data_IF_114849646457
#
_entry.id   IF_114849646457
#
_cell.length_a   1.000
_cell.length_b   1.000
_cell.length_c   1.000
_cell.angle_alpha   90.00
_cell.angle_beta   90.00
_cell.angle_gamma   90.00
#
_symmetry.space_group_name_H-M   'P 1'
#
loop_
_entity.id
_entity.type
_entity.pdbx_description
1 polymer ?
#
# COMPACT_ATOMS: atom_id res chain seq x y z
N UNK A 1 -11.22 -7.65 -7.80
CA UNK A 1 -11.10 -6.10 -8.22
C UNK A 1 -11.90 -5.29 -6.86
N UNK A 2 -10.80 -4.30 -6.05
CA UNK A 2 -11.55 -4.14 -5.18
C UNK A 2 -11.80 -2.39 -5.64
N UNK A 3 -12.85 -2.07 -4.94
CA UNK A 3 -13.34 -0.76 -5.06
C UNK A 3 -12.69 0.38 -4.33
N UNK A 4 -12.39 1.16 -3.64
CA UNK A 4 -12.41 2.11 -2.66
C UNK A 4 -13.79 3.37 -3.20
N UNK A 5 -13.52 4.12 -2.08
CA UNK A 5 -14.47 5.59 -3.07
C UNK A 5 -13.93 6.77 -4.20
N UNK A 6 -12.70 6.41 -4.25
CA UNK A 6 -11.94 7.39 -5.14
C UNK A 6 -12.10 6.63 -6.37
N UNK A 7 -12.93 5.48 -6.89
CA UNK A 7 -13.20 4.47 -8.11
C UNK A 7 -11.76 4.01 -8.13
N UNK A 8 -10.93 3.78 -7.40
CA UNK A 8 -9.54 2.89 -7.89
C UNK A 8 -10.05 1.70 -7.62
N UNK A 9 -9.48 0.87 -9.14
CA UNK A 9 -9.18 -0.35 -9.66
C UNK A 9 -8.12 -0.84 -9.44
N UNK A 10 -7.69 -1.50 -8.53
CA UNK A 10 -6.33 -2.84 -8.49
C UNK A 10 -6.59 -3.92 -8.41
N UNK A 11 -5.87 -4.76 -9.51
CA UNK A 11 -5.90 -6.37 -9.50
C UNK A 11 -4.54 -6.52 -9.03
N UNK A 12 -4.53 -7.70 -7.86
CA UNK A 12 -3.50 -7.82 -7.49
C UNK A 12 -2.97 -9.58 -7.52
N UNK A 13 -1.92 -10.49 -8.42
CA UNK A 13 -2.02 -10.90 -8.70
C UNK A 13 -0.36 -11.63 -7.80
N UNK A 14 -1.09 -12.92 -7.11
CA UNK A 14 0.10 -13.42 -6.17
C UNK A 14 0.64 -14.61 -7.52
N UNK A 15 1.94 -14.78 -7.08
CA UNK A 15 3.16 -16.02 -7.42
C UNK A 15 3.77 -16.72 -6.71
N UNK A 16 3.39 -18.23 -6.50
CA UNK A 16 3.82 -18.70 -5.46
C UNK A 16 4.92 -19.78 -6.01
N UNK A 17 6.30 -19.73 -5.66
CA UNK A 17 7.58 -20.13 -6.43
C UNK A 17 7.82 -20.82 -5.48
N UNK A 18 8.88 -22.00 -5.61
CA UNK A 18 10.01 -22.40 -4.30
C UNK A 18 10.61 -21.61 -4.08
N UNK A 19 11.44 -21.63 -3.03
CA UNK A 19 12.40 -21.13 -2.21
C UNK A 19 13.79 -22.10 -3.10
N UNK A 20 13.80 -20.85 -4.06
CA UNK A 20 15.20 -21.32 -4.66
C UNK A 20 16.48 -20.21 -4.51
N UNK A 21 17.48 -20.56 -4.31
CA UNK A 21 18.57 -19.56 -4.58
C UNK A 21 18.98 -18.17 -5.21
N UNK A 22 18.38 -17.38 -5.17
CA UNK A 22 18.55 -16.62 -5.90
C UNK A 22 19.66 -15.98 -5.65
N UNK A 23 20.85 -16.41 -6.14
CA UNK A 23 22.36 -15.51 -6.24
C UNK A 23 21.90 -14.32 -7.27
N UNK A 24 22.41 -13.17 -6.69
CA UNK A 24 22.79 -11.96 -7.09
C UNK A 24 24.01 -12.48 -7.94
N UNK A 25 24.21 -11.78 -8.89
CA UNK A 25 25.34 -11.98 -9.77
C UNK A 25 26.24 -11.25 -8.78
N UNK A 26 27.90 -12.72 -9.11
CA UNK A 26 29.00 -12.25 -8.71
C UNK A 26 29.64 -11.35 -8.52
N UNK A 27 29.35 -10.61 -7.18
CA UNK A 27 30.66 -9.21 -7.57
C UNK A 27 29.64 -7.86 -6.97
N UNK A 28 28.68 -8.19 -6.61
CA UNK A 28 27.81 -6.75 -5.88
C UNK A 28 27.26 -7.31 -4.32
N UNK A 29 28.56 -7.65 -3.80
CA UNK A 29 28.14 -7.80 -2.29
C UNK A 29 27.50 -8.80 -1.64
N UNK A 30 27.44 -8.41 0.15
CA UNK A 30 26.65 -9.98 0.39
C UNK A 30 25.07 -10.14 -0.32
N UNK A 31 25.12 -11.72 -0.78
CA UNK A 31 23.85 -12.28 -1.00
C UNK A 31 22.82 -11.61 -0.05
N UNK A 32 21.55 -11.26 -0.73
CA UNK A 32 20.41 -10.69 -0.14
C UNK A 32 19.61 -11.90 -0.43
N UNK A 33 18.75 -12.80 0.04
CA UNK A 33 17.96 -13.13 -0.07
C UNK A 33 16.39 -12.53 0.58
N UNK A 34 15.41 -12.68 -0.69
CA UNK A 34 14.09 -11.77 -0.47
C UNK A 34 13.51 -12.84 -0.79
N UNK A 35 12.62 -13.31 0.31
CA UNK A 35 11.10 -14.20 0.52
C UNK A 35 9.85 -13.75 0.12
N UNK A 36 10.08 -12.27 0.49
CA UNK A 36 8.63 -11.79 -0.23
C UNK A 36 9.02 -10.43 -0.92
N UNK A 37 7.82 -10.30 -1.76
CA UNK A 37 7.94 -9.64 -2.60
C UNK A 37 6.37 -8.39 -3.06
N UNK A 38 6.59 -7.09 -2.52
CA UNK A 38 5.33 -6.53 -3.66
C UNK A 38 5.78 -5.51 -4.21
N UNK A 39 4.99 -5.84 -5.89
CA UNK A 39 5.73 -5.09 -7.08
C UNK A 39 3.94 -3.99 -7.56
N UNK A 40 4.01 -2.70 -7.25
CA UNK A 40 3.02 -1.90 -7.76
C UNK A 40 3.72 -1.34 -9.10
N UNK A 41 2.95 -1.63 -9.82
CA UNK A 41 2.49 -0.63 -10.75
C UNK A 41 1.52 -0.07 -11.52
N UNK A 42 1.82 0.89 -12.24
CA UNK A 42 0.97 2.08 -12.08
C UNK A 42 0.81 3.00 -13.62
N UNK A 43 0.37 2.04 -14.29
CA UNK A 43 0.49 2.60 -15.82
C UNK A 43 -0.16 4.03 -16.10
N UNK A 44 -0.06 4.32 -17.25
CA UNK A 44 -0.52 5.49 -17.61
C UNK A 44 -1.92 5.96 -17.39
N UNK A 45 -2.55 4.65 -18.25
CA UNK A 45 -4.02 4.40 -18.51
C UNK A 45 -5.06 4.48 -17.71
N UNK A 46 -3.99 4.39 -16.23
CA UNK A 46 -4.99 4.03 -14.97
C UNK A 46 -5.17 5.54 -14.73
N UNK A 47 -4.76 6.47 -15.09
CA UNK A 47 -5.98 8.18 -14.96
C UNK A 47 -5.65 8.62 -16.26
N UNK A 48 -5.95 8.01 -17.04
CA UNK A 48 -6.54 8.28 -18.67
C UNK A 48 -5.46 9.20 -19.60
N UNK A 49 -4.05 8.75 -19.03
CA UNK A 49 -3.18 9.45 -19.80
C UNK A 49 -2.69 8.70 -20.70
N UNK A 50 -1.94 8.81 -21.77
CA UNK A 50 -0.98 7.88 -22.77
C UNK A 50 0.44 8.41 -22.73
N UNK A 51 1.32 7.56 -22.88
CA UNK A 51 2.63 7.49 -22.76
C UNK A 51 3.16 6.59 -22.99
N UNK A 52 4.64 6.36 -23.26
CA UNK A 52 5.52 4.96 -23.07
C UNK A 52 5.62 4.16 -21.79
N UNK A 53 5.95 3.14 -22.37
CA UNK A 53 5.52 1.92 -21.35
C UNK A 53 7.64 2.43 -20.76
N UNK A 54 7.42 2.19 -19.27
CA UNK A 54 9.05 2.98 -18.96
C UNK A 54 9.33 1.83 -17.78
N UNK A 55 10.37 1.56 -17.74
CA UNK A 55 10.48 1.12 -15.58
C UNK A 55 9.80 1.94 -14.27
N UNK A 56 9.40 0.68 -13.21
CA UNK A 56 8.32 1.80 -12.59
C UNK A 56 9.57 2.77 -12.03
N UNK A 57 8.87 4.11 -12.00
CA UNK A 57 9.31 5.11 -11.22
C UNK A 57 9.20 5.54 -9.31
N UNK A 58 10.13 6.32 -9.06
CA UNK A 58 9.65 6.69 -7.60
C UNK A 58 8.74 6.35 -6.62
N UNK A 59 7.39 6.82 -7.97
CA UNK A 59 6.00 6.64 -6.70
C UNK A 59 6.12 5.13 -6.80
N UNK A 60 6.29 4.54 -7.95
CA UNK A 60 5.63 3.12 -8.20
C UNK A 60 6.46 2.55 -7.50
N UNK A 61 8.05 2.46 -6.91
CA UNK A 61 8.60 1.60 -6.02
C UNK A 61 8.32 2.14 -4.64
N UNK A 62 8.32 3.31 -4.83
CA UNK A 62 7.48 4.23 -2.97
C UNK A 62 6.20 3.40 -2.64
N UNK A 63 5.59 2.99 -3.40
CA UNK A 63 4.10 2.48 -3.16
C UNK A 63 3.94 1.05 -3.61
N UNK A 64 5.34 0.09 -4.09
CA UNK A 64 5.10 -1.25 -3.84
C UNK A 64 6.31 -1.13 -2.24
N UNK A 65 7.23 -0.31 -1.97
CA UNK A 65 7.78 -0.31 -0.67
C UNK A 65 6.67 -0.40 0.08
N UNK A 66 5.73 0.66 0.63
CA UNK A 66 4.79 0.79 1.45
C UNK A 66 3.82 -0.81 1.50
N UNK A 67 3.37 -1.59 0.55
CA UNK A 67 2.95 -2.47 0.69
C UNK A 67 3.23 -3.53 1.35
N UNK A 68 4.74 -3.78 0.76
CA UNK A 68 5.71 -4.61 1.02
C UNK A 68 5.91 -4.36 2.73
N UNK A 69 5.60 -3.57 3.66
CA UNK A 69 6.22 -3.21 5.04
C UNK A 69 4.62 -3.61 5.17
N UNK A 70 3.58 -3.20 4.86
CA UNK A 70 2.48 -3.29 5.28
C UNK A 70 2.06 -4.72 6.00
N UNK A 71 2.40 -5.60 4.50
CA UNK A 71 1.83 -7.18 4.57
C UNK A 71 3.51 -8.17 5.20
N UNK A 72 3.91 -7.73 5.68
CA UNK A 72 5.56 -8.42 5.70
C UNK A 72 5.78 -9.36 7.23
N UNK A 73 4.34 -8.62 8.05
CA UNK A 73 4.46 -8.91 9.26
C UNK A 73 3.41 -10.24 9.44
N UNK A 74 2.71 -10.21 8.51
CA UNK A 74 1.64 -11.21 8.37
C UNK A 74 1.69 -12.32 7.56
N UNK A 75 2.96 -12.31 6.82
CA UNK A 75 3.31 -13.39 6.88
C UNK A 75 4.15 -14.68 7.49
N UNK A 76 3.91 -16.11 6.70
CA UNK A 76 3.62 -16.89 7.54
C UNK A 76 5.14 -17.37 7.48
N UNK A 77 5.46 -18.17 8.47
CA UNK A 77 6.98 -18.22 8.39
C UNK A 77 7.58 -19.44 7.44
N UNK A 78 8.48 -19.88 7.41
CA UNK A 78 9.11 -20.62 6.56
C UNK A 78 8.77 -21.89 6.48
N UNK A 79 8.60 -22.33 7.81
CA UNK A 79 8.70 -23.60 8.48
C UNK A 79 6.87 -23.77 8.12
N UNK A 80 6.07 -23.04 7.73
CA UNK A 80 4.79 -23.36 7.96
C UNK A 80 4.47 -22.76 6.50
N UNK A 81 5.34 -22.65 5.71
CA UNK A 81 5.31 -21.75 4.46
C UNK A 81 6.24 -22.10 3.70
N UNK A 82 6.54 -23.04 2.93
CA UNK A 82 8.08 -22.90 2.62
C UNK A 82 8.10 -22.63 1.06
N UNK A 83 7.58 -21.38 1.08
CA UNK A 83 7.16 -20.92 -0.61
C UNK A 83 8.03 -19.32 -0.86
N UNK A 84 8.65 -19.07 -1.54
CA UNK A 84 8.56 -17.57 -1.71
C UNK A 84 7.60 -16.81 -2.31
N UNK A 85 6.95 -15.66 -1.83
CA UNK A 85 6.04 -15.05 -2.31
C UNK A 85 6.21 -13.73 -3.08
N UNK A 86 5.40 -13.76 -4.32
CA UNK A 86 5.83 -12.26 -4.90
C UNK A 86 4.44 -11.96 -5.81
N UNK A 87 4.01 -10.86 -4.97
CA UNK A 87 2.78 -10.00 -5.14
C UNK A 87 2.70 -9.10 -5.93
N UNK A 88 1.80 -9.09 -7.07
CA UNK A 88 2.18 -8.20 -7.85
C UNK A 88 0.56 -6.87 -8.23
N UNK A 89 0.77 -5.91 -8.09
CA UNK A 89 -0.13 -4.81 -7.90
C UNK A 89 -0.17 -4.43 -9.79
N UNK A 90 -1.82 -4.34 -10.34
CA UNK A 90 -1.29 -3.58 -11.26
C UNK A 90 -3.22 -2.64 -11.32
N UNK A 91 -2.38 -1.62 -11.17
CA UNK A 91 -3.57 -0.89 -11.01
C UNK A 91 -4.25 -0.38 -12.15
N UNK A 92 -5.71 -0.82 -12.74
CA UNK A 92 -6.40 0.17 -13.63
C UNK A 92 -6.81 0.56 -13.83
N UNK A 93 -7.33 1.32 -12.74
CA UNK A 93 -7.97 2.62 -13.08
C UNK A 93 -7.98 3.40 -11.47
N UNK A 94 -7.45 4.76 -11.12
CA UNK A 94 -7.55 5.23 -10.03
C UNK A 94 -7.50 6.73 -10.45
N UNK A 95 -8.52 7.02 -9.07
CA UNK A 95 -9.05 8.46 -8.28
C UNK A 95 -8.46 8.68 -6.96
N UNK A 96 -7.34 8.27 -7.03
CA UNK A 96 -6.46 8.51 -5.30
C UNK A 96 -6.44 7.34 -4.36
N UNK A 97 -5.76 6.94 -3.53
CA UNK A 97 -5.91 5.66 -2.70
C UNK A 97 -5.46 4.39 -3.22
N UNK A 98 -4.46 4.05 -4.15
CA UNK A 98 -3.79 3.41 -4.98
C UNK A 98 -2.99 2.36 -4.48
N UNK A 99 -2.40 2.62 -3.62
CA UNK A 99 -1.74 1.98 -2.95
C UNK A 99 -2.46 1.15 -1.56
N UNK A 100 -3.41 2.05 -0.93
CA UNK A 100 -3.97 1.42 -0.36
C UNK A 100 -5.20 0.10 -1.13
N UNK A 101 -5.99 0.56 -1.65
CA UNK A 101 -6.53 -0.69 -2.42
C UNK A 101 -5.41 -1.56 -2.93
N UNK A 102 -4.16 -1.35 -3.50
CA UNK A 102 -3.11 -2.49 -3.73
C UNK A 102 -2.97 -3.40 -2.41
N UNK A 103 -2.99 -2.90 -0.82
CA UNK A 103 -2.51 -3.19 0.04
C UNK A 103 -3.73 -4.13 0.47
N UNK A 104 -4.93 -3.87 0.05
CA UNK A 104 -6.06 -4.71 0.48
C UNK A 104 -6.38 -5.39 -0.11
N UNK A 105 -6.33 -5.50 -1.77
CA UNK A 105 -6.28 -6.37 -2.61
C UNK A 105 -4.92 -7.85 -2.80
N UNK A 106 -4.20 -7.33 -2.11
CA UNK A 106 -2.83 -7.88 -2.22
C UNK A 106 -3.19 -8.92 -0.69
N UNK A 107 -3.96 -8.36 0.49
CA UNK A 107 -4.57 -9.10 1.24
C UNK A 107 -5.51 -10.44 0.96
N UNK A 108 -6.54 -10.05 -0.21
CA UNK A 108 -7.51 -11.16 -0.57
C UNK A 108 -6.38 -11.89 -1.60
N UNK A 109 -5.55 -11.46 -2.01
CA UNK A 109 -5.21 -12.06 -3.08
C UNK A 109 -4.13 -13.35 -2.46
N UNK A 110 -3.80 -13.45 -1.06
CA UNK A 110 -2.86 -13.75 -0.30
C UNK A 110 -3.90 -15.27 0.12
N UNK A 111 -5.31 -14.33 0.64
CA UNK A 111 -6.33 -15.53 1.33
C UNK A 111 -6.83 -16.59 0.33
N UNK A 112 -7.48 -16.07 -0.82
CA UNK A 112 -7.84 -16.83 -1.83
C UNK A 112 -6.69 -17.63 -2.66
N UNK A 113 -5.41 -17.21 -2.44
CA UNK A 113 -4.45 -18.68 -2.61
C UNK A 113 -4.30 -19.19 -1.93
N UNK A 114 -4.96 -19.04 -0.58
CA UNK A 114 -4.51 -20.14 0.47
C UNK A 114 -3.69 -20.05 1.55
N UNK A 115 -2.61 -18.80 1.18
CA UNK A 115 -1.34 -18.89 2.31
C UNK A 115 -2.35 -18.38 3.71
N UNK A 116 -1.13 -19.63 4.58
CA UNK A 116 -1.82 -18.85 5.55
C UNK A 116 -1.38 -17.50 6.61
N UNK A 117 -1.67 -16.63 6.20
CA UNK A 117 -1.42 -15.27 6.61
C UNK A 117 -2.02 -15.07 8.33
N UNK A 118 -0.97 -14.38 9.04
CA UNK A 118 -1.29 -14.53 10.35
C UNK A 118 -2.47 -13.79 10.78
N UNK A 119 -2.63 -12.94 10.17
CA UNK A 119 -3.96 -11.74 9.89
C UNK A 119 -4.14 -11.23 8.72
N UNK A 120 -5.65 -10.71 8.49
CA UNK A 120 -5.70 -9.53 7.51
C UNK A 120 -5.39 -8.68 7.64
N UNK A 121 -4.84 -8.11 6.53
CA UNK A 121 -4.30 -6.40 7.04
C UNK A 121 -5.17 -5.44 5.87
N UNK A 122 -5.55 -4.46 5.82
CA UNK A 122 -6.75 -3.54 5.25
C UNK A 122 -5.93 -2.24 5.42
N UNK A 123 -5.49 -1.22 4.48
CA UNK A 123 -5.37 0.00 4.40
C UNK A 123 -6.38 1.15 4.06
N UNK A 124 -5.98 2.29 4.60
CA UNK A 124 -6.86 3.67 4.23
C UNK A 124 -5.94 4.47 4.28
N UNK A 125 -6.22 5.99 3.29
CA UNK A 125 -5.73 7.02 2.94
C UNK A 125 -6.77 7.84 3.64
N UNK A 126 -6.24 8.99 4.46
CA UNK A 126 -7.00 9.68 5.08
C UNK A 126 -6.53 11.17 5.09
N UNK A 127 -7.30 12.09 4.49
CA UNK A 127 -6.82 13.93 4.21
C UNK A 127 -7.29 14.56 5.58
N UNK A 128 -6.68 16.00 5.38
CA UNK A 128 -6.92 16.69 6.30
C UNK A 128 -7.54 18.38 5.69
N UNK A 129 -8.16 18.93 6.12
CA UNK A 129 -8.70 19.66 5.44
C UNK A 129 -8.77 21.10 6.53
N UNK A 130 -7.68 22.12 6.70
CA UNK A 130 -7.78 22.99 7.52
C UNK A 130 -8.68 24.56 6.88
N UNK A 131 -9.34 25.16 7.71
CA UNK A 131 -9.78 26.34 7.15
C UNK A 131 -10.13 27.27 8.09
N UNK A 132 -9.33 28.30 8.51
CA UNK A 132 -9.16 29.30 9.69
C UNK A 132 -8.72 28.19 11.19
N UNK A 133 -9.46 28.90 11.75
CA UNK A 133 -9.71 27.68 13.30
C UNK A 133 -9.82 26.77 13.33
N UNK A 134 -10.44 25.88 12.02
CA UNK A 134 -11.57 24.64 11.58
C UNK A 134 -10.43 23.61 11.08
N UNK A 135 -10.75 22.55 11.51
CA UNK A 135 -10.07 21.54 10.73
C UNK A 135 -11.22 20.34 10.23
N UNK A 136 -11.02 19.27 9.24
CA UNK A 136 -12.15 18.33 9.05
C UNK A 136 -10.45 17.29 8.58
N UNK A 137 -11.19 15.99 9.35
CA UNK A 137 -10.25 14.73 8.81
C UNK A 137 -11.09 14.19 7.64
N UNK A 138 -10.74 13.91 6.57
CA UNK A 138 -10.97 12.99 5.52
C UNK A 138 -11.02 11.32 5.70
N UNK A 139 -12.02 10.94 4.79
CA UNK A 139 -11.59 8.75 4.96
C UNK A 139 -11.61 8.64 3.49
N UNK A 140 -10.58 7.48 3.31
CA UNK A 140 -10.45 7.76 2.18
C UNK A 140 -10.84 8.71 0.81
N UNK A 141 -9.67 9.76 1.15
CA UNK A 141 -10.11 10.61 -0.29
C UNK A 141 -9.24 10.24 -1.94
N UNK A 142 -10.23 10.97 -2.01
CA UNK A 142 -9.90 11.18 -3.18
C UNK A 142 -8.96 12.04 -4.20
N UNK A 143 -8.54 11.75 -4.99
CA UNK A 143 -7.22 12.90 -5.78
C UNK A 143 -7.25 14.18 -5.37
N UNK A 144 -8.39 14.56 -5.81
CA UNK A 144 -8.73 15.99 -6.05
C UNK A 144 -7.88 16.37 -4.04
N UNK A 145 -8.96 15.80 -3.22
CA UNK A 145 -8.34 16.02 -1.79
C UNK A 145 -7.17 15.47 -1.50
N UNK A 146 -6.50 14.33 -1.85
CA UNK A 146 -5.09 14.47 -2.19
C UNK A 146 -4.16 15.54 -2.47
N UNK A 147 -5.09 16.32 -3.61
CA UNK A 147 -3.65 17.09 -3.93
C UNK A 147 -4.01 18.56 -3.55
N UNK A 148 -5.05 18.64 -2.97
CA UNK A 148 -5.63 20.41 -2.69
C UNK A 148 -5.51 19.99 -1.00
N UNK A 149 -5.57 19.15 0.02
CA UNK A 149 -5.56 18.71 1.52
C UNK A 149 -4.30 19.52 2.00
N UNK A 150 -4.24 19.54 2.81
CA UNK A 150 -3.05 20.21 4.19
C UNK A 150 -2.07 18.93 4.45
N UNK A 151 -2.74 17.94 4.55
CA UNK A 151 -2.61 16.18 4.74
C UNK A 151 -2.43 15.03 3.83
N UNK A 152 -2.33 14.51 3.21
CA UNK A 152 -2.00 12.94 3.08
C UNK A 152 -1.36 12.04 4.00
N UNK A 153 -2.28 11.20 4.75
CA UNK A 153 -2.14 9.97 5.70
C UNK A 153 -2.52 8.30 5.17
N UNK A 154 -1.70 8.26 5.40
CA UNK A 154 -1.85 6.85 4.87
C UNK A 154 -1.80 5.69 6.07
N UNK A 155 -2.18 4.92 6.25
CA UNK A 155 -2.30 4.10 7.18
C UNK A 155 -2.71 2.71 7.09
N UNK A 156 -1.99 1.44 7.41
CA UNK A 156 -2.29 -0.11 7.14
C UNK A 156 -1.62 -0.44 7.82
N UNK A 157 -3.05 -1.68 8.53
CA UNK A 157 -3.17 -2.40 9.72
C UNK A 157 -3.98 -4.13 9.89
N UNK A 158 -3.47 -4.02 10.91
CA UNK A 158 -4.44 -5.61 11.36
C UNK A 158 -5.18 -4.95 12.64
N UNK A 159 -6.32 -5.73 12.93
CA UNK A 159 -7.29 -5.55 14.25
C UNK A 159 -6.16 -5.82 15.45
N UNK A 160 -5.33 -5.91 15.23
CA UNK A 160 -4.34 -5.59 16.75
C UNK A 160 -3.26 -4.70 16.65
N UNK A 161 -3.10 -4.25 15.49
CA UNK A 161 -2.37 -3.04 15.42
C UNK A 161 -1.64 -2.22 14.17
N UNK A 162 -1.32 -1.54 13.66
CA UNK A 162 -0.91 -0.85 12.59
C UNK A 162 0.54 -1.52 12.24
N UNK A 163 0.99 -2.01 10.53
CA UNK A 163 1.68 -2.18 9.99
C UNK A 163 2.76 -1.72 9.22
N UNK A 164 1.99 -0.62 9.00
CA UNK A 164 2.99 0.46 8.01
C UNK A 164 2.12 1.94 7.96
N UNK A 165 2.74 3.27 7.92
CA UNK A 165 2.53 4.53 7.72
C UNK A 165 3.26 5.22 7.11
N UNK A 166 2.24 6.43 5.83
CA UNK A 166 3.29 6.90 5.23
C UNK A 166 2.42 8.34 5.62
N UNK A 167 3.05 9.46 5.90
CA UNK A 167 2.52 10.68 6.10
C UNK A 167 2.99 11.55 5.10
N UNK A 168 2.36 12.49 4.61
CA UNK A 168 2.99 13.47 3.89
C UNK A 168 2.04 15.06 4.41
N UNK A 169 2.62 16.02 4.81
CA UNK A 169 2.58 17.52 5.32
C UNK A 169 2.20 18.55 4.82
N UNK A 170 1.76 19.54 4.31
CA UNK A 170 1.39 20.77 3.56
C UNK A 170 1.82 21.93 4.53
N UNK A 171 1.58 21.34 5.64
CA UNK A 171 1.52 22.79 6.70
C UNK A 171 2.43 22.58 7.53
N UNK A 172 2.51 23.69 8.35
CA UNK A 172 3.92 23.88 9.38
C UNK A 172 3.36 22.82 11.10
N UNK A 173 2.97 21.33 10.90
CA UNK A 173 2.79 20.88 11.66
C UNK A 173 1.34 19.86 11.96
N UNK A 174 1.32 19.16 12.53
CA UNK A 174 -0.37 19.16 13.06
C UNK A 174 -0.28 18.87 14.57
N UNK A 175 -1.21 18.94 15.52
CA UNK A 175 -1.42 18.86 16.97
C UNK A 175 -1.49 17.51 16.85
N UNK A 176 -1.66 17.05 18.49
CA UNK A 176 -1.55 15.64 18.86
C UNK A 176 -2.58 15.24 18.81
N UNK A 177 -4.00 16.35 19.23
CA UNK A 177 -5.41 15.91 18.70
C UNK A 177 -6.11 15.24 17.80
N UNK A 178 -5.14 16.16 16.64
CA UNK A 178 -5.47 15.96 14.97
C UNK A 178 -5.00 14.21 14.30
N UNK A 179 -4.08 13.93 15.19
CA UNK A 179 -2.93 12.62 14.68
C UNK A 179 -4.29 11.82 15.49
N UNK A 180 -4.55 11.81 16.60
CA UNK A 180 -5.00 10.78 17.46
C UNK A 180 -6.76 10.80 16.74
N UNK A 181 -7.47 11.80 16.28
CA UNK A 181 -8.78 11.72 15.73
C UNK A 181 -8.56 11.22 14.69
N UNK A 182 -7.59 11.26 13.46
CA UNK A 182 -7.44 10.78 12.46
C UNK A 182 -7.34 9.60 12.48
N UNK A 183 -6.38 8.85 13.08
CA UNK A 183 -5.94 7.55 13.63
C UNK A 183 -7.46 6.35 13.80
N UNK A 184 -7.94 6.95 15.26
CA UNK A 184 -9.18 6.35 15.11
C UNK A 184 -10.26 6.49 13.75
N UNK A 185 -10.47 7.15 13.59
CA UNK A 185 -11.01 7.60 12.26
C UNK A 185 -10.70 6.95 11.33
N UNK A 186 -9.38 6.60 10.94
CA UNK A 186 -8.36 5.31 9.96
C UNK A 186 -9.15 3.95 10.96
N UNK A 187 -8.95 3.87 11.61
CA UNK A 187 -9.40 2.36 12.85
C UNK A 187 -11.30 2.52 12.09
N UNK A 188 -12.11 2.99 12.09
CA UNK A 188 -13.38 2.67 11.53
C UNK A 188 -13.50 2.60 10.57
N UNK A 189 -12.61 3.46 9.53
CA UNK A 189 -12.51 3.06 8.13
C UNK A 189 -12.15 2.13 7.51
#
# INVERSE_FOLDING_TARGET
GLFTRGQTQALSVLTLGALGDYQLIDGLGPEVEKRFMHHYNFPNFSVGETGPVRAPGRREIGHGALGERALRYIIPDTQDFPYTIRIVSEVLESNGSSSQASICGSTLALMDAGVPIKAPVAGIAMGLVTRDDSYTILTDIQGMEDALGDMDFKVAGTKEGITAIQMDIKIDGLTREVIEEALEQARQG
#
